data_IF_399375510644
#
_entry.id   IF_399375510644
#
_cell.length_a   1.000
_cell.length_b   1.000
_cell.length_c   1.000
_cell.angle_alpha   90.00
_cell.angle_beta   90.00
_cell.angle_gamma   90.00
#
_symmetry.space_group_name_H-M   'P 1'
#
loop_
_entity.id
_entity.type
_entity.pdbx_description
1 polymer ?
#
# COMPACT_ATOMS: atom_id res chain seq x y z
N UNK A 1 -21.43 6.93 -7.34
CA UNK A 1 -19.81 6.89 -6.68
C UNK A 1 -18.79 7.78 -7.54
N UNK A 2 -17.77 8.10 -7.24
CA UNK A 2 -16.77 8.93 -8.08
C UNK A 2 -15.84 7.05 -8.39
N UNK A 3 -15.63 7.02 -9.55
CA UNK A 3 -14.59 6.09 -9.85
C UNK A 3 -13.15 6.02 -10.00
N UNK A 4 -12.08 5.63 -9.14
CA UNK A 4 -11.20 5.66 -8.87
C UNK A 4 -9.98 4.83 -9.21
N UNK A 5 -9.06 4.82 -9.62
CA UNK A 5 -7.59 4.10 -9.73
C UNK A 5 -6.42 4.18 -9.12
N UNK A 6 -5.74 3.23 -8.02
CA UNK A 6 -5.03 2.97 -7.52
C UNK A 6 -3.76 2.77 -8.41
N UNK A 7 -2.32 2.92 -8.19
CA UNK A 7 -1.49 3.24 -8.87
C UNK A 7 -0.66 2.59 -7.70
N UNK A 8 0.00 1.60 -7.86
CA UNK A 8 0.36 0.42 -6.87
C UNK A 8 -0.58 -0.84 -6.20
N UNK A 9 0.24 -1.73 -6.30
CA UNK A 9 -0.02 -3.06 -5.62
C UNK A 9 1.06 -3.60 -5.06
N UNK A 10 1.92 -2.82 -4.02
CA UNK A 10 3.07 -2.68 -3.42
C UNK A 10 3.14 -2.96 -1.56
N UNK A 11 2.07 -2.30 -1.24
CA UNK A 11 1.94 -2.09 0.63
C UNK A 11 1.18 -0.45 0.45
N UNK A 12 1.95 0.18 -0.06
CA UNK A 12 1.62 1.88 0.40
C UNK A 12 0.11 2.13 0.36
N UNK A 13 0.13 1.56 -1.11
CA UNK A 13 -1.19 1.76 -2.14
C UNK A 13 -2.25 1.15 -1.19
N UNK A 14 -2.54 -0.66 -0.89
CA UNK A 14 -3.51 -0.45 -0.20
C UNK A 14 -3.76 -0.42 1.23
N UNK A 15 -2.17 0.09 1.93
CA UNK A 15 -2.57 0.99 3.35
C UNK A 15 -3.28 2.45 2.94
N UNK A 16 -2.95 3.32 1.43
CA UNK A 16 -3.97 4.20 1.49
C UNK A 16 -5.50 3.70 1.30
N UNK A 17 -5.70 2.87 0.31
CA UNK A 17 -7.16 2.31 0.71
C UNK A 17 -7.43 1.93 1.54
N UNK A 18 -6.68 1.18 2.14
CA UNK A 18 -7.45 0.88 4.06
C UNK A 18 -8.12 2.05 4.82
N UNK A 19 -7.34 3.27 5.08
CA UNK A 19 -7.70 4.38 5.55
C UNK A 19 -8.53 5.44 4.67
N UNK A 20 -8.56 5.56 3.46
CA UNK A 20 -9.19 6.44 2.79
C UNK A 20 -10.58 6.24 2.02
N UNK A 21 -10.40 5.26 1.21
CA UNK A 21 -11.20 4.79 0.41
C UNK A 21 -11.92 3.68 0.82
N UNK A 22 -11.40 2.55 1.68
CA UNK A 22 -12.23 1.44 1.94
C UNK A 22 -13.64 1.35 2.81
N UNK A 23 -14.19 2.54 3.12
CA UNK A 23 -15.44 2.26 3.47
C UNK A 23 -16.22 3.95 3.44
N UNK A 24 -15.56 4.32 2.37
CA UNK A 24 -16.05 5.32 1.45
C UNK A 24 -16.71 5.18 0.72
N UNK A 25 -18.59 4.95 0.53
CA UNK A 25 -19.64 4.66 -0.57
C UNK A 25 -19.64 5.67 -1.23
N UNK A 26 -19.17 7.32 -1.14
CA UNK A 26 -19.03 8.07 -1.96
C UNK A 26 -18.08 7.72 -3.64
N UNK A 27 -17.25 6.72 -3.26
CA UNK A 27 -15.60 6.34 -4.03
C UNK A 27 -15.79 4.59 -4.04
N UNK A 28 -15.88 4.23 -5.54
CA UNK A 28 -15.65 3.04 -5.73
C UNK A 28 -14.05 2.84 -6.90
N UNK A 29 -13.15 1.91 -5.91
CA UNK A 29 -12.01 1.66 -6.02
C UNK A 29 -12.37 0.69 -7.40
N UNK A 30 -11.79 1.16 -9.04
CA UNK A 30 -12.14 0.43 -9.90
C UNK A 30 -10.92 -1.29 -9.99
N UNK A 31 -9.52 -0.52 -9.73
CA UNK A 31 -8.19 -1.37 -9.99
C UNK A 31 -7.08 -1.02 -8.81
N UNK A 32 -6.55 -1.47 -8.62
CA UNK A 32 -4.93 -1.23 -8.49
C UNK A 32 -3.85 -2.29 -9.27
N UNK A 33 -3.11 -0.95 -9.54
CA UNK A 33 -1.57 -1.67 -10.53
C UNK A 33 -0.63 -2.12 -10.31
N UNK A 34 -0.63 -3.28 -10.82
CA UNK A 34 1.31 -3.84 -10.73
C UNK A 34 2.18 -3.32 -11.36
N UNK A 35 3.00 -2.46 -10.76
CA UNK A 35 4.50 -1.67 -11.26
C UNK A 35 5.70 -2.34 -10.68
N UNK A 36 5.90 -2.91 -9.32
CA UNK A 36 6.60 -2.74 -8.42
C UNK A 36 6.70 -4.61 -8.12
N UNK A 37 6.17 -5.19 -8.06
CA UNK A 37 5.87 -6.83 -7.38
C UNK A 37 5.64 -7.65 -8.87
N UNK A 38 6.90 -8.47 -9.10
CA UNK A 38 6.84 -9.73 -10.27
C UNK A 38 5.94 -10.48 -10.09
N UNK A 39 4.66 -10.98 -10.99
CA UNK A 39 3.49 -11.72 -10.53
C UNK A 39 2.41 -11.68 -9.54
N UNK A 40 2.14 -10.39 -10.06
CA UNK A 40 1.05 -9.89 -8.71
C UNK A 40 -0.17 -9.14 -9.50
N UNK A 41 -0.16 -9.18 -10.63
CA UNK A 41 -0.87 -8.33 -11.96
C UNK A 41 -2.04 -9.96 -12.21
N UNK A 42 -3.22 -9.95 -12.59
CA UNK A 42 -4.19 -10.68 -12.69
C UNK A 42 -4.61 -11.83 -11.22
N UNK A 43 -3.95 -10.98 -10.06
CA UNK A 43 -4.62 -11.46 -8.86
C UNK A 43 -6.02 -10.49 -8.07
N UNK A 44 -6.13 -10.84 -6.96
CA UNK A 44 -7.31 -9.55 -6.55
C UNK A 44 -6.86 -9.20 -5.28
N UNK A 45 -6.92 -8.23 -4.52
CA UNK A 45 -7.27 -7.70 -3.27
C UNK A 45 -7.89 -7.80 -2.62
N UNK A 46 -7.77 -9.29 -1.67
CA UNK A 46 -9.22 -10.18 -0.99
C UNK A 46 -10.28 -9.32 -0.40
N UNK A 47 -11.82 -10.31 -0.84
CA UNK A 47 -12.63 -9.80 -0.60
C UNK A 47 -12.84 -9.57 1.06
N UNK A 48 -11.67 -10.05 2.03
CA UNK A 48 -11.78 -9.91 3.40
C UNK A 48 -11.32 -8.99 3.93
N UNK A 49 -10.14 -8.24 3.13
CA UNK A 49 -9.47 -7.19 3.20
C UNK A 49 -10.39 -5.58 2.92
N UNK A 50 -10.73 -6.14 1.50
CA UNK A 50 -11.34 -5.13 0.98
C UNK A 50 -12.52 -4.39 1.79
N UNK A 51 -13.53 -4.99 2.29
CA UNK A 51 -14.34 -4.66 2.86
C UNK A 51 -16.04 -4.96 2.51
N UNK A 52 -16.47 -4.57 3.33
CA UNK A 52 -18.03 -4.74 2.44
C UNK A 52 -18.51 -4.15 1.07
N UNK A 53 -17.96 -3.03 1.08
CA UNK A 53 -18.02 -2.25 -0.85
C UNK A 53 -17.78 -3.40 -1.88
N UNK A 54 -16.71 -3.98 -1.42
CA UNK A 54 -16.04 -4.76 -2.29
C UNK A 54 -15.97 -6.35 -2.31
N UNK A 55 -17.29 -7.05 -2.19
CA UNK A 55 -17.51 -8.52 -2.07
C UNK A 55 -16.88 -9.86 -2.70
N UNK A 56 -16.38 -8.68 -3.96
CA UNK A 56 -15.64 -9.55 -4.91
C UNK A 56 -14.20 -9.44 -4.89
N UNK A 57 -13.45 -8.79 -3.90
CA UNK A 57 -12.66 -7.77 -3.68
C UNK A 57 -11.57 -6.88 -4.84
N UNK A 58 -10.77 -6.41 -5.10
CA UNK A 58 -10.54 -5.95 -5.88
C UNK A 58 -9.31 -6.07 -7.13
N UNK A 59 -9.72 -6.18 -8.28
CA UNK A 59 -8.87 -6.72 -9.37
C UNK A 59 -7.33 -5.75 -9.40
N UNK A 60 -6.31 -6.20 -9.22
CA UNK A 60 -4.89 -5.88 -9.35
C UNK A 60 -4.18 -6.00 -10.83
N UNK A 61 -4.45 -5.14 -11.94
CA UNK A 61 -3.76 -5.20 -13.59
C UNK A 61 -2.63 -4.94 -13.74
N UNK A 62 -2.03 -5.04 -14.58
CA UNK A 62 -0.63 -4.67 -15.26
C UNK A 62 -1.18 -3.42 -15.50
N UNK A 63 0.30 -2.03 -15.24
CA UNK A 63 0.34 -0.87 -14.99
C UNK A 63 0.54 -0.40 -16.40
N UNK A 64 1.09 -1.28 -17.66
CA UNK A 64 0.77 -0.77 -18.91
C UNK A 64 -0.38 -0.49 -19.60
N UNK A 65 -1.18 -1.42 -18.69
CA UNK A 65 -2.87 -1.16 -19.64
C UNK A 65 -3.74 -0.25 -19.03
N UNK A 66 -2.90 0.75 -18.74
CA UNK A 66 -3.43 1.53 -17.38
C UNK A 66 -4.08 2.57 -18.55
N UNK A 67 -3.83 3.45 -19.89
CA UNK A 67 -4.78 4.08 -20.77
C UNK A 67 -6.05 3.10 -21.16
N UNK A 68 -5.67 1.86 -21.56
CA UNK A 68 -7.29 0.96 -21.65
C UNK A 68 -7.51 1.18 -20.67
N UNK A 69 -7.49 0.68 -19.47
CA UNK A 69 -8.35 0.53 -17.90
C UNK A 69 -8.69 1.85 -17.91
N UNK A 70 -8.60 3.19 -18.15
CA UNK A 70 -9.02 4.34 -17.84
C UNK A 70 -10.19 4.65 -18.29
N UNK A 71 -10.00 4.23 -19.84
CA UNK A 71 -11.22 4.30 -20.50
C UNK A 71 -12.60 3.20 -20.53
N UNK A 72 -11.56 1.95 -19.98
CA UNK A 72 -12.99 0.98 -19.84
C UNK A 72 -13.46 1.15 -18.60
N UNK A 73 -13.09 1.29 -17.51
CA UNK A 73 -13.46 1.34 -16.44
C UNK A 73 -14.09 3.02 -16.46
N UNK A 74 -14.36 4.00 -17.31
CA UNK A 74 -14.40 5.31 -16.85
C UNK A 74 -13.84 6.13 -15.31
N UNK A 75 -12.57 5.90 -15.49
CA UNK A 75 -11.79 6.47 -13.91
C UNK A 75 -12.40 7.89 -14.23
N UNK A 76 -12.40 9.07 -12.96
CA UNK A 76 -11.87 10.01 -12.87
C UNK A 76 -11.07 10.57 -12.42
N UNK A 77 -10.34 9.44 -11.13
CA UNK A 77 -9.17 10.17 -10.35
C UNK A 77 -8.14 8.97 -10.28
N UNK A 78 -7.26 9.09 -10.79
CA UNK A 78 -5.88 8.30 -10.05
C UNK A 78 -4.89 9.03 -9.12
N UNK A 79 -4.75 7.62 -8.24
CA UNK A 79 -4.12 7.93 -7.00
C UNK A 79 -2.53 7.61 -7.11
N UNK A 80 -1.89 7.97 -7.34
CA UNK A 80 -0.19 7.53 -6.96
C UNK A 80 0.38 6.96 -6.00
N UNK A 81 1.20 5.89 -5.45
CA UNK A 81 0.84 5.32 -4.22
C UNK A 81 1.95 4.71 -3.97
N UNK A 82 2.83 4.53 -5.08
CA UNK A 82 4.09 3.85 -5.00
C UNK A 82 5.43 4.98 -4.56
N UNK A 83 6.71 4.65 -4.35
CA UNK A 83 7.59 5.46 -4.52
C UNK A 83 8.79 4.75 -5.15
N UNK A 84 10.11 5.31 -5.02
CA UNK A 84 11.21 4.99 -5.82
C UNK A 84 11.54 4.47 -7.43
N UNK A 85 10.89 5.79 -7.40
CA UNK A 85 10.75 5.89 -9.16
C UNK A 85 11.17 7.40 -9.01
N UNK A 86 11.45 7.56 -10.96
CA UNK A 86 11.71 9.03 -11.38
C UNK A 86 10.26 10.13 -10.97
N UNK A 87 10.36 11.53 -10.65
CA UNK A 87 9.81 12.48 -11.19
C UNK A 87 9.02 12.22 -12.76
N UNK A 88 10.17 11.87 -13.54
CA UNK A 88 9.64 11.88 -14.93
C UNK A 88 8.46 10.93 -15.38
N UNK A 89 8.95 9.60 -14.29
CA UNK A 89 8.29 8.57 -14.29
C UNK A 89 6.92 8.83 -13.78
N UNK A 90 6.71 9.71 -12.80
CA UNK A 90 5.18 10.01 -12.01
C UNK A 90 4.59 10.78 -12.97
N UNK A 91 5.29 11.87 -13.91
CA UNK A 91 4.87 12.84 -14.60
C UNK A 91 4.56 11.91 -15.99
N UNK A 92 4.80 11.24 -16.03
CA UNK A 92 4.56 10.50 -17.56
C UNK A 92 3.25 9.66 -17.00
N UNK A 93 3.24 8.92 -15.99
CA UNK A 93 1.71 8.50 -15.53
C UNK A 93 0.73 9.54 -15.36
N UNK A 94 0.94 11.04 -14.88
CA UNK A 94 -0.30 12.04 -14.57
C UNK A 94 -0.57 12.29 -15.99
N UNK A 95 0.44 12.20 -16.90
CA UNK A 95 0.13 12.84 -17.93
C UNK A 95 -1.20 11.84 -19.36
N UNK A 96 -0.89 10.35 -19.03
CA UNK A 96 -1.86 9.62 -19.67
C UNK A 96 -3.15 9.41 -18.64
N UNK A 97 -3.23 10.03 -17.52
CA UNK A 97 -4.29 10.16 -16.48
C UNK A 97 -5.12 11.09 -16.75
N UNK A 98 -4.61 12.24 -17.17
CA UNK A 98 -4.95 13.50 -17.55
C UNK A 98 -5.80 13.65 -19.60
N UNK A 99 -4.94 13.01 -19.83
CA UNK A 99 -5.16 12.89 -21.64
C UNK A 99 -6.56 11.75 -21.44
N UNK A 100 -6.99 11.28 -20.37
CA UNK A 100 -7.94 10.60 -20.32
C UNK A 100 -9.02 11.33 -19.55
N UNK A 101 -8.87 12.16 -19.43
CA UNK A 101 -9.84 13.47 -18.35
C UNK A 101 -9.75 12.82 -16.87
N UNK A 102 -9.36 11.98 -16.49
CA UNK A 102 -8.87 11.53 -15.13
C UNK A 102 -7.91 12.81 -14.45
N UNK A 103 -8.28 13.42 -13.31
CA UNK A 103 -7.49 13.56 -12.23
C UNK A 103 -6.32 13.15 -11.98
N UNK A 104 -5.43 13.20 -11.74
CA UNK A 104 -3.91 12.71 -10.66
C UNK A 104 -3.69 13.14 -9.34
N UNK A 105 -3.46 12.56 -8.60
CA UNK A 105 -3.60 12.71 -7.10
C UNK A 105 -2.30 12.13 -6.21
N UNK A 106 -1.60 12.60 -5.46
CA UNK A 106 -0.97 12.23 -4.56
C UNK A 106 -1.22 12.95 -3.15
N UNK A 107 -1.53 11.51 -2.33
CA UNK A 107 -2.35 11.74 -0.84
C UNK A 107 -1.19 12.55 -0.10
N UNK A 108 -1.35 13.14 0.65
CA UNK A 108 -0.84 13.90 1.96
C UNK A 108 -0.70 12.99 3.08
N UNK A 109 0.73 13.34 3.61
CA UNK A 109 0.82 12.33 4.59
C UNK A 109 -0.41 12.37 5.79
N UNK A 110 -1.43 13.28 6.35
CA UNK A 110 -2.11 13.35 7.07
C UNK A 110 -2.83 12.51 7.15
N UNK A 111 -3.62 11.96 6.13
CA UNK A 111 -4.63 11.31 5.35
C UNK A 111 -4.39 9.88 5.30
N UNK A 112 -2.97 9.69 5.42
CA UNK A 112 -2.53 8.23 5.83
C UNK A 112 -1.60 7.66 6.63
N UNK A 113 -1.27 8.99 7.58
CA UNK A 113 -0.67 8.73 9.34
C UNK A 113 -1.65 7.93 10.00
N UNK A 114 -1.35 7.04 10.70
CA UNK A 114 -1.70 6.48 12.14
C UNK A 114 -1.71 6.88 13.02
N UNK A 115 -2.48 7.32 13.89
CA UNK A 115 -2.46 8.17 15.28
C UNK A 115 -1.88 6.82 16.19
N UNK A 116 -1.00 7.32 17.21
CA UNK A 116 -0.42 6.49 18.37
C UNK A 116 -0.29 7.31 19.92
N UNK A 117 -1.35 6.35 20.23
CA UNK A 117 -1.04 6.83 22.35
C UNK A 117 0.12 6.76 22.85
N UNK A 118 0.86 5.61 22.20
CA UNK A 118 2.47 5.02 23.19
C UNK A 118 3.32 6.48 22.21
N UNK A 119 4.54 6.62 22.82
CA UNK A 119 5.94 6.92 21.80
C UNK A 119 6.06 6.27 20.72
N UNK A 120 6.38 6.75 19.81
CA UNK A 120 6.71 6.33 18.22
C UNK A 120 8.15 6.72 17.68
N UNK A 121 9.05 5.91 17.64
CA UNK A 121 10.13 6.28 16.33
C UNK A 121 10.22 5.11 15.27
N UNK A 122 9.96 6.38 14.48
CA UNK A 122 9.63 6.33 12.60
C UNK A 122 10.95 5.88 12.44
N UNK A 123 11.42 4.57 11.60
CA UNK A 123 12.74 4.55 11.34
C UNK A 123 12.31 4.23 9.60
N UNK A 124 12.79 5.73 8.61
CA UNK A 124 11.87 5.67 7.64
C UNK A 124 13.33 5.89 6.25
N UNK A 125 12.85 5.73 5.57
CA UNK A 125 14.43 6.09 4.01
C UNK A 125 13.41 6.02 3.12
N UNK A 126 14.27 6.67 2.38
CA UNK A 126 14.11 7.96 0.73
C UNK A 126 13.59 6.25 -0.52
N UNK A 127 14.42 5.24 -0.22
CA UNK A 127 14.11 3.90 -1.01
C UNK A 127 14.41 2.50 -0.11
N UNK A 128 14.38 2.04 -0.65
CA UNK A 128 15.02 0.20 -0.30
C UNK A 128 16.16 0.11 -0.26
N UNK A 129 16.36 -0.53 0.25
CA UNK A 129 18.34 -0.96 0.89
C UNK A 129 18.81 -0.10 1.73
N UNK A 130 17.92 0.80 1.59
CA UNK A 130 19.14 2.07 2.97
C UNK A 130 18.89 1.43 4.07
N UNK A 131 19.06 -0.06 4.87
CA UNK A 131 19.18 -0.12 6.47
C UNK A 131 18.55 0.06 7.27
N UNK A 132 16.98 0.19 6.51
CA UNK A 132 15.72 0.25 7.93
C UNK A 132 15.82 -0.32 8.75
N UNK A 133 15.82 -1.81 8.52
CA UNK A 133 15.91 -3.19 9.35
C UNK A 133 16.77 -3.35 10.12
N UNK A 134 17.93 -3.00 9.98
CA UNK A 134 19.28 -2.64 10.63
C UNK A 134 19.19 -1.74 11.86
N UNK A 135 18.91 -0.88 11.21
CA UNK A 135 18.28 0.65 12.35
C UNK A 135 17.38 0.05 13.17
N UNK A 136 16.41 -0.27 12.84
CA UNK A 136 15.03 -0.59 13.94
C UNK A 136 15.64 -1.64 14.81
N UNK A 137 16.40 -2.63 14.37
CA UNK A 137 16.27 -3.98 14.97
C UNK A 137 17.88 -3.55 16.08
N UNK A 138 18.89 -2.81 15.99
CA UNK A 138 19.86 -1.73 16.46
C UNK A 138 18.38 -0.99 17.77
N UNK A 139 18.32 -0.43 17.39
CA UNK A 139 17.45 0.92 17.92
C UNK A 139 16.14 -0.36 19.24
N UNK A 140 15.97 -0.89 18.51
CA UNK A 140 14.91 -1.96 19.75
C UNK A 140 15.94 -2.62 20.26
N UNK A 141 16.91 -3.24 20.49
CA UNK A 141 17.89 -3.85 21.26
C UNK A 141 18.80 -2.36 22.28
N UNK A 142 19.04 -1.72 21.72
CA UNK A 142 19.06 -0.60 22.89
C UNK A 142 17.86 -0.45 23.91
N UNK A 143 17.16 -0.16 23.20
CA UNK A 143 15.58 0.12 24.37
C UNK A 143 15.67 -0.51 25.30
N UNK A 144 15.19 -1.58 24.85
CA UNK A 144 15.03 -3.31 25.64
C UNK A 144 16.47 -3.04 26.72
N UNK A 145 17.39 -2.97 26.38
CA UNK A 145 18.99 -3.32 27.47
C UNK A 145 18.40 -1.85 28.24
N UNK A 146 17.56 -0.66 28.11
CA UNK A 146 17.41 0.21 29.08
C UNK A 146 16.14 0.25 29.88
N UNK A 147 15.46 -1.06 30.03
CA UNK A 147 14.32 -1.71 30.62
C UNK A 147 13.04 -1.08 29.60
N UNK A 148 12.99 -0.59 28.73
CA UNK A 148 11.81 -0.23 27.63
C UNK A 148 10.97 -1.83 27.20
N UNK A 149 9.79 -1.59 27.15
CA UNK A 149 8.99 -2.69 26.59
C UNK A 149 9.14 -1.73 25.53
N UNK A 150 8.90 -2.60 24.14
CA UNK A 150 9.46 -2.11 22.46
C UNK A 150 8.34 -3.09 22.06
N UNK A 151 8.06 -2.89 21.38
CA UNK A 151 7.30 -3.48 20.04
C UNK A 151 7.41 -2.67 18.56
N UNK A 152 7.70 -3.66 17.65
CA UNK A 152 8.10 -3.21 16.38
C UNK A 152 7.08 -3.40 15.65
N UNK A 153 6.58 -2.23 14.92
CA UNK A 153 5.61 -2.82 13.72
C UNK A 153 6.26 -2.59 12.59
N UNK A 154 6.22 -3.68 11.22
CA UNK A 154 6.57 -3.21 10.05
C UNK A 154 5.57 -3.42 9.10
N UNK A 155 5.25 -3.60 7.81
CA UNK A 155 4.40 -3.56 6.81
C UNK A 155 4.85 -4.74 6.14
N UNK A 156 4.51 -5.67 6.58
CA UNK A 156 4.85 -6.45 5.49
C UNK A 156 4.82 -6.28 3.57
N UNK A 157 5.28 -7.04 2.95
CA UNK A 157 5.94 -7.52 1.05
C UNK A 157 4.66 -8.33 1.05
N UNK A 158 3.56 -8.10 0.22
CA UNK A 158 2.56 -8.86 -0.37
C UNK A 158 3.03 -10.03 -1.10
N UNK A 159 3.80 -10.69 -1.20
CA UNK A 159 4.27 -12.00 -2.15
C UNK A 159 3.56 -13.30 -1.44
N UNK A 160 3.28 -13.24 -0.37
CA UNK A 160 2.48 -14.37 -0.27
C UNK A 160 0.29 -13.89 -0.55
N UNK A 161 0.22 -15.03 0.21
CA UNK A 161 -1.49 -14.78 0.25
C UNK A 161 -1.73 -13.66 1.41
N UNK A 162 -2.47 -12.56 0.52
CA UNK A 162 -2.59 -11.08 1.58
C UNK A 162 -3.43 -11.31 2.45
N UNK A 163 -4.32 -12.22 2.71
CA UNK A 163 -5.52 -12.32 3.51
C UNK A 163 -4.89 -12.52 4.69
N UNK A 164 -3.82 -14.03 4.86
CA UNK A 164 -3.17 -15.01 5.65
C UNK A 164 -2.52 -13.59 6.40
N UNK A 165 -1.18 -12.93 5.46
CA UNK A 165 -0.23 -12.45 5.61
C UNK A 165 -1.24 -10.80 6.52
N UNK A 166 -2.19 -10.33 6.49
CA UNK A 166 -3.09 -9.44 6.73
C UNK A 166 -2.33 -8.75 8.12
N UNK A 167 -2.46 -9.70 9.04
CA UNK A 167 -1.71 -9.29 10.24
C UNK A 167 -0.93 -10.66 11.07
N UNK A 168 0.53 -10.33 10.98
CA UNK A 168 1.22 -11.77 11.80
C UNK A 168 1.67 -10.63 12.93
N UNK A 169 1.48 -11.72 14.14
CA UNK A 169 2.33 -11.31 15.44
C UNK A 169 3.62 -12.53 15.42
N UNK A 170 4.34 -11.88 16.03
CA UNK A 170 5.79 -12.33 16.43
C UNK A 170 6.23 -12.00 17.67
N UNK A 171 5.94 -12.35 18.62
CA UNK A 171 5.80 -12.60 20.09
C UNK A 171 7.02 -13.25 20.66
N UNK A 172 7.19 -14.60 20.40
CA UNK A 172 8.36 -15.59 20.29
C UNK A 172 8.77 -15.93 19.39
N UNK A 173 9.84 -17.22 19.55
CA UNK A 173 10.54 -17.95 18.57
C UNK A 173 9.75 -18.87 17.91
N UNK A 174 8.75 -19.21 17.87
CA UNK A 174 8.22 -20.18 17.91
C UNK A 174 7.08 -19.80 17.18
N UNK A 175 6.99 -18.75 17.19
CA UNK A 175 5.87 -17.84 15.87
C UNK A 175 6.61 -17.52 15.01
N UNK A 176 7.93 -18.21 14.84
CA UNK A 176 8.53 -17.65 13.49
C UNK A 176 8.32 -19.10 12.70
N UNK A 177 8.42 -20.26 13.20
CA UNK A 177 8.48 -21.75 12.93
C UNK A 177 6.78 -22.15 12.63
N UNK A 178 6.39 -21.71 12.73
CA UNK A 178 4.44 -21.53 12.79
C UNK A 178 4.00 -20.33 11.19
N UNK A 179 4.98 -19.71 10.68
CA UNK A 179 4.38 -18.44 9.59
C UNK A 179 4.99 -19.08 8.49
#
# INVERSE_FOLDING_TARGET
SRRILILGAAGRDFHNFNLVYRDDAAVEVAAFTAAQIPGIAGRRYPPELAGPLYPQGIPIVDEQELAALLQRERVQQVVFAYSDVTHAHVMHLASIALAQGADFLLLGPERTQLQSRLPVIAVSAVRTGCGKSQTARWLSRLLKQQGRQVAVIRHPMPYGDLAQQAVQRFAARADLDAA
#
